data_IF_913719881578
#
_entry.id   IF_913719881578
#
_cell.length_a   1.000
_cell.length_b   1.000
_cell.length_c   1.000
_cell.angle_alpha   90.00
_cell.angle_beta   90.00
_cell.angle_gamma   90.00
#
_symmetry.space_group_name_H-M   'P 1'
#
loop_
_entity.id
_entity.type
_entity.pdbx_description
1 polymer ?
#
# COMPACT_ATOMS: atom_id res chain seq x y z
N UNK A 1 -24.25 27.94 3.30
CA UNK A 1 -25.15 27.03 2.08
C UNK A 1 -24.43 25.61 2.25
N UNK A 2 -25.42 24.52 3.19
CA UNK A 2 -25.90 23.43 2.93
C UNK A 2 -24.58 22.62 3.63
N UNK A 3 -24.34 22.05 4.82
CA UNK A 3 -25.09 21.15 5.37
C UNK A 3 -25.32 20.00 4.87
N UNK A 4 -24.24 19.25 4.05
CA UNK A 4 -24.38 18.37 3.79
C UNK A 4 -23.88 17.25 4.86
N UNK A 5 -25.13 17.15 5.67
CA UNK A 5 -25.56 15.79 6.14
C UNK A 5 -25.97 14.93 4.87
N UNK A 6 -24.81 14.30 4.43
CA UNK A 6 -25.24 12.88 3.76
C UNK A 6 -24.02 12.07 4.79
N UNK A 7 -24.61 11.18 5.53
CA UNK A 7 -24.90 10.17 5.10
C UNK A 7 -24.70 9.36 3.30
N UNK A 8 -23.52 9.37 3.58
CA UNK A 8 -23.00 9.06 1.88
C UNK A 8 -24.04 7.19 1.85
N UNK A 9 -25.09 6.99 1.07
CA UNK A 9 -25.36 6.87 -0.07
C UNK A 9 -24.10 6.21 -0.73
N UNK A 10 -23.20 5.28 -1.25
CA UNK A 10 -24.31 3.90 -1.37
C UNK A 10 -23.02 3.26 -1.99
N UNK A 11 -23.15 1.96 -1.97
CA UNK A 11 -21.87 0.91 -2.51
C UNK A 11 -20.65 1.38 -3.21
N UNK A 12 -21.27 2.65 -4.44
CA UNK A 12 -20.37 3.49 -4.59
C UNK A 12 -18.96 3.70 -4.05
N UNK A 13 -19.16 4.30 -2.85
CA UNK A 13 -17.62 4.34 -2.36
C UNK A 13 -16.45 3.63 -2.63
N UNK A 14 -16.95 2.16 -2.39
CA UNK A 14 -16.01 0.99 -2.29
C UNK A 14 -16.05 0.66 -4.31
N UNK A 15 -16.60 0.75 -4.69
CA UNK A 15 -16.14 0.51 -6.33
C UNK A 15 -14.86 1.30 -6.48
N UNK A 16 -14.73 2.47 -6.18
CA UNK A 16 -12.88 2.73 -6.86
C UNK A 16 -12.05 2.31 -6.01
N UNK A 17 -12.20 2.08 -4.70
CA UNK A 17 -10.98 1.45 -4.31
C UNK A 17 -10.82 -0.01 -4.63
N UNK A 18 -12.13 -0.79 -5.11
CA UNK A 18 -12.11 -2.09 -6.35
C UNK A 18 -11.57 -1.55 -7.28
N UNK A 19 -11.71 -0.79 -7.77
CA UNK A 19 -11.76 -0.81 -9.58
C UNK A 19 -10.09 -0.55 -9.46
N UNK A 20 -9.40 0.63 -8.76
CA UNK A 20 -7.85 0.78 -8.77
C UNK A 20 -7.51 -0.35 -8.50
N UNK A 21 -7.99 -1.52 -7.28
CA UNK A 21 -7.04 -2.83 -7.18
C UNK A 21 -6.80 -3.66 -8.22
N UNK A 22 -8.19 -3.80 -9.07
CA UNK A 22 -8.47 -5.02 -10.37
C UNK A 22 -7.52 -4.49 -11.58
N UNK A 23 -7.29 -2.86 -11.12
CA UNK A 23 -6.66 -2.37 -12.56
C UNK A 23 -4.57 -2.46 -11.90
N UNK A 24 -4.76 -2.35 -10.88
CA UNK A 24 -3.63 -2.78 -10.08
C UNK A 24 -3.05 -4.47 -10.23
N UNK A 25 -3.78 -4.84 -10.21
CA UNK A 25 -3.73 -6.58 -9.98
C UNK A 25 -3.87 -6.81 -11.53
N UNK A 26 -4.14 -5.94 -13.00
CA UNK A 26 -3.83 -6.18 -14.24
C UNK A 26 -2.76 -5.84 -15.07
N UNK A 27 -2.58 -4.59 -14.46
CA UNK A 27 -1.73 -4.01 -15.41
C UNK A 27 -0.38 -3.86 -14.17
N UNK A 28 -0.33 -4.00 -13.14
CA UNK A 28 0.83 -4.33 -12.18
C UNK A 28 0.86 -2.72 -11.48
N UNK A 29 1.18 -2.56 -10.14
CA UNK A 29 1.89 -1.39 -9.34
C UNK A 29 2.67 -0.30 -9.91
N UNK A 30 3.67 -0.48 -10.53
CA UNK A 30 4.32 0.56 -11.87
C UNK A 30 4.03 1.52 -12.36
N UNK A 31 2.36 0.64 -12.67
CA UNK A 31 1.87 1.81 -13.89
C UNK A 31 0.46 2.49 -13.04
N UNK A 32 -0.07 1.53 -12.59
CA UNK A 32 -1.63 2.03 -11.52
C UNK A 32 -1.28 2.88 -10.82
N UNK A 33 -0.26 2.96 -9.66
CA UNK A 33 -0.19 4.22 -8.46
C UNK A 33 0.53 5.41 -9.05
N UNK A 34 1.78 5.67 -9.95
CA UNK A 34 1.85 6.91 -10.24
C UNK A 34 0.43 7.78 -10.94
N UNK A 35 -0.26 6.60 -11.96
CA UNK A 35 -1.62 6.95 -12.04
C UNK A 35 -2.57 7.72 -11.02
N UNK A 36 -3.07 6.37 -10.15
CA UNK A 36 -3.33 7.06 -8.85
C UNK A 36 -3.01 8.47 -8.60
N UNK A 37 -2.18 8.34 -8.02
CA UNK A 37 -1.33 9.59 -7.43
C UNK A 37 -0.91 10.88 -8.26
N UNK A 38 -1.29 10.65 -9.86
CA UNK A 38 -1.01 11.84 -10.46
C UNK A 38 -2.41 12.57 -10.20
N UNK A 39 -3.63 11.97 -10.33
CA UNK A 39 -5.31 12.08 -10.66
C UNK A 39 -5.41 12.38 -9.00
N UNK A 40 -5.19 12.28 -7.78
CA UNK A 40 -5.28 12.80 -6.50
C UNK A 40 -4.53 13.42 -5.85
N UNK A 41 -3.40 13.98 -6.66
CA UNK A 41 -2.35 15.09 -6.39
C UNK A 41 -3.34 15.63 -5.43
N UNK A 42 -4.43 16.70 -6.24
CA UNK A 42 -4.91 17.77 -5.36
C UNK A 42 -5.48 17.30 -4.21
N UNK A 43 -6.16 16.33 -4.22
CA UNK A 43 -6.78 15.76 -2.96
C UNK A 43 -5.69 15.35 -1.93
N UNK A 44 -4.75 15.24 -1.98
CA UNK A 44 -3.72 14.85 -0.94
C UNK A 44 -3.55 16.86 -0.43
N UNK A 45 -3.66 17.29 -0.86
CA UNK A 45 -2.89 19.01 -0.20
C UNK A 45 -4.55 19.06 0.44
N UNK A 46 -5.48 18.98 -0.57
CA UNK A 46 -7.37 19.31 0.31
C UNK A 46 -7.52 18.07 1.30
N UNK A 47 -6.29 17.19 1.59
CA UNK A 47 -6.51 15.82 2.12
C UNK A 47 -7.84 16.27 3.57
N UNK A 48 -8.65 15.61 3.93
CA UNK A 48 -9.45 15.73 4.75
C UNK A 48 -9.93 14.14 5.86
N UNK A 49 -9.07 13.94 6.88
CA UNK A 49 -9.54 12.94 7.31
C UNK A 49 -11.01 12.43 7.58
N UNK A 50 -10.88 10.86 7.03
CA UNK A 50 -12.56 10.23 7.27
C UNK A 50 -12.92 10.35 8.79
N UNK A 51 -14.38 10.70 9.10
CA UNK A 51 -14.07 11.13 10.48
C UNK A 51 -15.44 10.31 11.08
N UNK A 52 -15.30 8.77 10.51
CA UNK A 52 -15.68 7.59 11.18
C UNK A 52 -15.01 6.53 10.49
N UNK A 53 -14.05 6.29 11.21
CA UNK A 53 -13.41 4.63 10.72
C UNK A 53 -14.03 3.74 11.45
N UNK A 54 -14.68 2.44 10.92
CA UNK A 54 -15.15 1.01 11.50
C UNK A 54 -13.84 0.50 11.94
N UNK A 55 -14.66 -0.40 13.15
CA UNK A 55 -13.35 -1.42 13.29
C UNK A 55 -13.60 -2.78 12.54
N UNK A 56 -14.44 -2.65 11.21
CA UNK A 56 -14.14 -3.45 9.93
C UNK A 56 -13.35 -3.38 9.15
N UNK A 57 -12.71 -1.94 8.96
CA UNK A 57 -11.77 -1.76 8.62
C UNK A 57 -10.27 -1.85 8.72
N UNK A 58 -9.88 -1.94 10.30
CA UNK A 58 -8.67 -2.43 10.59
C UNK A 58 -8.95 -3.75 10.84
N UNK A 59 -9.84 -4.58 10.47
CA UNK A 59 -9.79 -6.04 10.20
C UNK A 59 -9.46 -6.79 9.22
N UNK A 60 -10.03 -5.93 8.00
CA UNK A 60 -9.96 -5.56 6.84
C UNK A 60 -8.49 -5.38 6.06
N UNK A 61 -8.07 -4.18 6.85
CA UNK A 61 -6.17 -4.19 6.57
C UNK A 61 -5.68 -5.14 7.15
N UNK A 62 -5.82 -5.85 8.48
CA UNK A 62 -5.22 -7.09 8.64
C UNK A 62 -5.30 -8.51 8.14
N UNK A 63 -6.58 -8.50 7.54
CA UNK A 63 -6.30 -9.83 6.89
C UNK A 63 -5.73 -9.38 5.14
N UNK A 64 -6.11 -8.38 4.53
CA UNK A 64 -5.54 -7.63 3.50
C UNK A 64 -3.85 -7.72 3.83
N UNK A 65 -3.35 -7.39 4.41
CA UNK A 65 -1.77 -7.35 5.13
C UNK A 65 -1.29 -9.08 5.00
N UNK A 66 -2.37 -9.99 5.91
CA UNK A 66 -1.25 -11.14 5.81
C UNK A 66 -2.22 -12.26 4.49
N UNK A 67 -2.81 -11.55 3.58
CA UNK A 67 -3.33 -12.45 2.46
C UNK A 67 -2.28 -12.60 1.10
N UNK A 68 -1.53 -11.58 1.24
CA UNK A 68 -0.53 -11.89 0.13
C UNK A 68 0.64 -13.04 0.50
N UNK A 69 0.97 -13.13 1.67
CA UNK A 69 1.55 -14.36 2.41
C UNK A 69 0.81 -15.72 1.76
N UNK A 70 -0.33 -16.08 2.02
CA UNK A 70 -0.96 -17.46 1.85
C UNK A 70 -0.82 -17.26 0.27
N UNK A 71 -0.82 -16.15 -0.55
CA UNK A 71 -1.17 -16.83 -1.72
C UNK A 71 0.81 -17.01 -2.44
N UNK A 72 1.46 -16.44 -1.55
CA UNK A 72 2.89 -16.99 -2.21
C UNK A 72 3.36 -17.79 -1.75
N UNK A 73 2.60 -18.47 -0.20
CA UNK A 73 2.91 -19.78 -0.03
C UNK A 73 3.53 -20.54 -0.88
N UNK A 74 2.87 -20.85 -1.79
CA UNK A 74 3.30 -22.00 -3.12
C UNK A 74 4.54 -22.02 -3.26
N UNK A 75 4.86 -20.64 -3.29
CA UNK A 75 6.49 -20.40 -3.97
C UNK A 75 7.49 -20.95 -3.10
N UNK A 76 6.96 -21.27 -1.62
CA UNK A 76 8.15 -21.57 -0.47
C UNK A 76 8.05 -23.38 -0.10
N UNK A 77 6.79 -24.01 -0.78
CA UNK A 77 6.74 -25.65 -0.70
C UNK A 77 6.04 -26.28 -1.52
N UNK A 78 6.66 -26.90 -2.09
CA UNK A 78 6.16 -27.88 -3.14
C UNK A 78 4.85 -28.21 -2.84
N UNK A 79 3.89 -27.81 -3.68
CA UNK A 79 2.64 -27.84 -4.43
C UNK A 79 2.54 -28.41 -5.87
N UNK A 80 1.00 -28.80 -5.68
CA UNK A 80 0.63 -29.23 -6.94
C UNK A 80 0.53 -28.13 -7.99
N UNK A 81 0.41 -28.41 -9.55
CA UNK A 81 0.81 -27.30 -10.25
C UNK A 81 -0.95 -26.53 -10.14
N UNK A 82 -2.16 -27.46 -10.26
CA UNK A 82 -3.53 -27.38 -9.41
C UNK A 82 -3.86 -26.13 -8.83
N UNK A 83 -2.76 -26.55 -7.60
CA UNK A 83 -3.06 -25.41 -6.21
C UNK A 83 -2.09 -24.44 -6.85
N UNK A 84 -0.84 -24.03 -7.20
CA UNK A 84 -0.58 -23.16 -7.50
C UNK A 84 -1.15 -21.83 -8.38
N UNK A 85 -2.27 -22.72 -9.69
CA UNK A 85 -2.68 -21.98 -10.70
C UNK A 85 -4.15 -21.44 -9.76
N UNK A 86 -4.82 -22.49 -8.46
CA UNK A 86 -6.37 -21.68 -8.45
C UNK A 86 -5.60 -20.30 -7.13
N UNK A 87 -4.47 -20.46 -6.52
CA UNK A 87 -3.73 -19.33 -5.74
C UNK A 87 -3.33 -18.40 -6.56
N UNK A 88 -2.76 -18.45 -7.66
CA UNK A 88 -2.46 -16.98 -8.91
C UNK A 88 -3.77 -16.27 -9.53
N UNK A 89 -4.90 -17.41 -9.82
CA UNK A 89 -6.00 -16.75 -10.28
C UNK A 89 -7.15 -16.21 -8.63
N UNK A 90 -6.85 -16.82 -7.65
CA UNK A 90 -7.44 -16.21 -6.32
C UNK A 90 -7.04 -15.11 -5.74
N UNK A 91 -5.51 -14.59 -5.97
CA UNK A 91 -5.10 -13.64 -5.86
C UNK A 91 -5.25 -12.31 -6.34
N UNK A 92 -5.78 -12.64 -7.77
CA UNK A 92 -5.93 -11.67 -8.52
C UNK A 92 -7.35 -10.69 -8.19
N UNK A 93 -8.52 -11.91 -7.85
CA UNK A 93 -9.85 -11.24 -7.34
C UNK A 93 -9.49 -11.19 -5.52
N UNK A 94 -8.34 -10.85 -5.03
CA UNK A 94 -8.29 -10.19 -3.36
C UNK A 94 -8.86 -8.72 -3.28
N UNK A 95 -8.60 -8.19 -4.47
CA UNK A 95 -9.77 -6.80 -4.40
C UNK A 95 -10.77 -6.65 -4.27
N UNK A 96 -11.55 -7.29 -5.16
CA UNK A 96 -12.92 -6.86 -4.74
C UNK A 96 -13.66 -7.93 -3.30
N UNK A 97 -12.85 -8.90 -3.19
CA UNK A 97 -13.18 -9.86 -2.05
C UNK A 97 -12.96 -9.18 -0.70
N UNK A 98 -11.93 -7.75 -0.69
CA UNK A 98 -11.73 -7.43 0.32
C UNK A 98 -12.65 -6.43 1.02
N UNK A 99 -13.12 -5.70 -0.16
CA UNK A 99 -14.02 -4.84 -0.84
C UNK A 99 -15.34 -5.18 0.25
N UNK A 100 -15.89 -6.58 -0.81
CA UNK A 100 -16.89 -7.05 -0.34
C UNK A 100 -16.78 -7.50 1.47
N UNK A 101 -15.63 -8.13 1.96
CA UNK A 101 -15.82 -8.27 3.55
C UNK A 101 -15.63 -7.14 4.15
N UNK A 102 -15.32 -5.78 3.74
CA UNK A 102 -15.70 -4.82 4.26
C UNK A 102 -17.26 -4.48 4.28
N UNK A 103 -17.93 -4.21 3.44
CA UNK A 103 -19.08 -4.18 3.15
C UNK A 103 -20.16 -5.16 4.01
N UNK A 104 -19.62 -6.66 3.81
CA UNK A 104 -19.95 -7.34 5.18
C UNK A 104 -19.73 -7.51 6.33
N UNK A 105 -18.49 -6.84 6.69
CA UNK A 105 -18.25 -6.55 7.74
C UNK A 105 -19.19 -5.35 8.76
N UNK A 106 -19.39 -4.19 7.96
CA UNK A 106 -19.97 -3.44 8.35
C UNK A 106 -21.05 -3.51 8.48
N UNK A 107 -22.00 -4.53 8.35
CA UNK A 107 -23.12 -5.21 8.36
C UNK A 107 -23.56 -5.53 10.06
N UNK A 108 -22.32 -5.88 10.72
CA UNK A 108 -21.85 -6.58 11.88
C UNK A 108 -22.09 -5.20 13.16
N UNK A 109 -22.66 -5.46 13.98
CA UNK A 109 -23.05 -4.51 14.85
C UNK A 109 -22.08 -4.05 15.84
N UNK A 110 -20.81 -5.15 16.24
CA UNK A 110 -19.70 -5.19 16.96
C UNK A 110 -18.33 -4.42 16.39
N UNK A 111 -18.40 -4.51 14.80
CA UNK A 111 -17.30 -4.38 13.75
C UNK A 111 -17.95 -3.16 13.18
N UNK A 112 -18.80 -2.09 12.59
CA UNK A 112 -19.38 -1.24 12.35
C UNK A 112 -19.03 0.14 13.32
N UNK A 113 -18.63 -0.36 14.87
CA UNK A 113 -18.34 0.94 15.59
C UNK A 113 -17.36 1.59 15.39
N UNK A 114 -17.34 2.58 15.46
CA UNK A 114 -15.65 3.15 15.15
C UNK A 114 -14.74 3.02 15.82
N UNK A 115 -13.32 2.84 15.39
CA UNK A 115 -12.71 2.94 15.98
C UNK A 115 -12.09 4.66 17.18
N UNK A 116 -11.12 4.35 18.30
CA UNK A 116 -10.50 5.96 18.47
C UNK A 116 -10.06 6.69 17.69
N UNK A 117 -9.06 5.95 17.11
CA UNK A 117 -7.72 6.72 16.16
C UNK A 117 -8.30 6.31 14.45
N UNK A 118 -8.99 7.14 13.49
CA UNK A 118 -8.72 7.13 11.93
C UNK A 118 -7.56 6.16 11.26
N UNK A 119 -6.31 6.71 12.03
CA UNK A 119 -5.32 6.38 11.61
C UNK A 119 -5.28 4.83 11.93
N UNK A 120 -5.55 4.31 13.07
CA UNK A 120 -5.10 3.25 12.97
C UNK A 120 -5.39 1.86 11.86
N UNK A 121 -5.97 1.66 11.21
CA UNK A 121 -5.79 0.63 9.99
C UNK A 121 -4.62 1.18 9.12
N UNK A 122 -4.68 2.39 9.03
CA UNK A 122 -3.81 2.76 8.12
C UNK A 122 -1.82 2.55 8.78
N UNK A 123 -1.59 2.34 10.42
CA UNK A 123 -0.98 1.82 10.51
C UNK A 123 -0.48 0.49 10.77
N UNK A 124 -1.99 -0.36 10.70
CA UNK A 124 -1.57 -1.97 10.16
C UNK A 124 -1.27 -2.06 9.07
N UNK A 125 -1.70 -1.11 8.07
CA UNK A 125 -0.81 -1.60 6.71
C UNK A 125 0.26 -0.99 6.42
N UNK A 126 0.61 -0.21 7.01
CA UNK A 126 2.28 0.40 7.01
C UNK A 126 3.28 -0.54 8.12
N UNK A 127 2.71 -1.23 9.29
CA UNK A 127 3.50 -2.28 9.94
C UNK A 127 3.37 -3.37 9.06
N UNK A 128 2.70 -4.09 8.42
CA UNK A 128 2.75 -4.83 7.32
C UNK A 128 3.28 -4.91 6.14
N UNK A 129 3.60 -3.61 5.47
CA UNK A 129 4.29 -3.14 4.54
C UNK A 129 5.48 -3.10 5.26
N UNK A 130 6.04 -2.75 6.17
CA UNK A 130 7.29 -2.45 6.67
C UNK A 130 7.89 -3.66 6.82
N UNK A 131 7.50 -4.65 7.83
CA UNK A 131 7.03 -6.39 7.85
C UNK A 131 8.15 -6.87 6.80
N UNK A 132 7.40 -7.08 5.83
CA UNK A 132 7.53 -7.51 4.53
C UNK A 132 8.94 -6.83 3.63
N UNK A 133 8.83 -5.59 3.37
CA UNK A 133 10.10 -5.01 3.56
C UNK A 133 11.59 -4.92 3.77
N UNK A 134 11.64 -5.34 5.07
CA UNK A 134 12.77 -5.46 6.26
C UNK A 134 12.82 -6.91 6.35
N UNK A 135 11.76 -7.98 5.80
CA UNK A 135 12.21 -9.27 5.70
C UNK A 135 13.60 -9.06 4.21
N UNK A 136 12.34 -8.79 3.11
CA UNK A 136 13.23 -9.17 1.90
C UNK A 136 14.55 -8.24 1.88
N UNK A 137 14.85 -7.07 2.53
CA UNK A 137 15.81 -6.85 2.65
C UNK A 137 16.75 -7.71 3.52
N UNK A 138 16.82 -8.26 4.67
CA UNK A 138 17.21 -9.26 6.04
C UNK A 138 17.55 -10.10 4.81
N UNK A 139 16.27 -11.16 4.23
CA UNK A 139 17.03 -12.10 3.30
C UNK A 139 18.01 -11.80 2.40
N UNK A 140 17.51 -10.82 1.72
CA UNK A 140 18.46 -10.28 0.41
C UNK A 140 19.97 -10.31 1.02
N UNK A 141 20.07 -9.85 2.37
CA UNK A 141 21.63 -9.08 2.73
C UNK A 141 21.86 -10.47 3.19
N UNK A 142 21.68 -11.70 3.83
CA UNK A 142 22.23 -13.14 3.97
C UNK A 142 23.21 -13.43 2.97
N UNK A 143 23.12 -13.02 1.96
CA UNK A 143 23.08 -13.59 0.69
C UNK A 143 24.74 -12.64 -0.13
N UNK A 144 25.95 -12.42 -0.67
CA UNK A 144 26.55 -11.98 -1.08
C UNK A 144 26.28 -11.25 -2.65
N UNK A 145 25.63 -9.82 -2.98
CA UNK A 145 25.62 -9.33 -4.27
C UNK A 145 24.15 -9.43 -4.19
N UNK A 146 22.89 -10.16 -3.26
CA UNK A 146 21.72 -10.42 -3.18
C UNK A 146 21.00 -9.31 -2.99
N UNK A 147 21.58 -8.34 -2.22
CA UNK A 147 20.81 -6.86 -2.30
C UNK A 147 20.73 -6.16 -3.63
N UNK A 148 21.88 -5.95 -4.22
CA UNK A 148 21.99 -5.46 -5.83
C UNK A 148 20.95 -6.29 -6.36
N UNK A 149 21.11 -7.44 -7.03
CA UNK A 149 20.28 -8.00 -7.47
C UNK A 149 18.84 -7.77 -7.37
N UNK A 150 17.92 -7.25 -6.31
CA UNK A 150 17.12 -8.05 -5.77
C UNK A 150 16.63 -6.07 -5.82
N UNK A 151 17.18 -5.28 -5.74
CA UNK A 151 16.72 -3.83 -5.69
C UNK A 151 17.68 -2.86 -6.79
N UNK A 152 18.58 -3.09 -7.45
CA UNK A 152 19.17 -2.42 -8.49
C UNK A 152 19.44 -3.22 -9.89
N UNK A 153 18.49 -2.44 -11.03
CA UNK A 153 18.12 -3.30 -12.57
C UNK A 153 19.53 -3.44 -13.17
N UNK A 154 20.69 -4.09 -13.57
CA UNK A 154 21.57 -4.28 -14.56
C UNK A 154 21.39 -4.14 -16.02
N UNK A 155 19.82 -3.74 -15.94
CA UNK A 155 19.21 -3.43 -17.23
C UNK A 155 18.84 -4.89 -18.13
N UNK A 156 18.02 -4.97 -19.67
CA UNK A 156 17.58 -6.31 -20.35
C UNK A 156 19.22 -6.83 -20.42
N UNK A 157 18.90 -8.18 -20.35
CA UNK A 157 20.30 -9.16 -20.53
C UNK A 157 18.96 -10.27 -21.22
N UNK A 158 19.85 -11.21 -22.58
CA UNK A 158 19.46 -12.30 -22.84
C UNK A 158 19.47 -13.38 -21.88
N UNK A 159 17.82 -13.80 -21.45
CA UNK A 159 17.39 -14.18 -20.30
C UNK A 159 16.36 -15.07 -20.42
N UNK A 160 16.41 -15.77 -19.33
CA UNK A 160 14.80 -16.51 -18.53
C UNK A 160 13.85 -15.87 -18.26
N UNK A 161 12.69 -15.80 -18.72
CA UNK A 161 11.56 -15.47 -18.16
C UNK A 161 11.84 -15.27 -16.69
N UNK A 162 12.52 -15.96 -15.78
CA UNK A 162 13.04 -15.61 -14.63
C UNK A 162 13.48 -14.45 -14.36
N UNK A 163 14.42 -14.38 -15.19
CA UNK A 163 15.39 -13.27 -15.25
C UNK A 163 14.79 -11.84 -15.58
N UNK A 164 13.36 -11.87 -16.62
CA UNK A 164 12.21 -11.18 -17.39
C UNK A 164 12.09 -10.34 -16.13
N UNK A 165 11.04 -11.39 -15.11
CA UNK A 165 10.30 -11.10 -14.39
C UNK A 165 11.08 -10.73 -12.91
N UNK A 166 12.37 -10.92 -12.98
CA UNK A 166 13.12 -10.20 -11.75
C UNK A 166 13.59 -8.37 -12.09
N UNK A 167 14.06 -8.63 -13.10
CA UNK A 167 14.34 -7.19 -13.78
C UNK A 167 12.89 -6.41 -13.40
N UNK A 168 11.66 -6.80 -14.01
CA UNK A 168 10.12 -6.09 -13.51
C UNK A 168 10.28 -5.74 -12.40
N UNK A 169 10.25 -6.61 -11.07
CA UNK A 169 10.30 -6.09 -10.45
C UNK A 169 11.10 -4.98 -9.45
N UNK A 170 12.69 -5.13 -10.28
CA UNK A 170 13.52 -3.72 -9.64
C UNK A 170 12.82 -2.47 -10.20
N UNK A 171 12.39 -2.68 -11.28
CA UNK A 171 12.09 -1.42 -11.50
C UNK A 171 10.40 -1.41 -11.26
N UNK A 172 9.48 -2.21 -10.39
CA UNK A 172 8.22 -1.59 -10.40
C UNK A 172 8.70 -1.11 -8.63
N UNK A 173 9.63 -1.52 -7.93
CA UNK A 173 9.81 -0.73 -6.67
C UNK A 173 10.34 0.41 -6.65
N UNK A 174 10.95 0.71 -8.27
CA UNK A 174 11.51 2.21 -8.09
C UNK A 174 10.28 3.09 -8.39
N UNK A 175 9.62 2.54 -9.55
CA UNK A 175 8.42 3.28 -9.79
C UNK A 175 7.62 3.28 -8.69
N UNK A 176 7.33 2.96 -8.31
CA UNK A 176 6.45 2.84 -6.62
C UNK A 176 7.49 3.94 -5.58
N UNK A 177 8.35 3.78 -5.88
CA UNK A 177 9.23 4.32 -4.64
C UNK A 177 9.11 6.22 -5.43
N UNK A 178 9.22 6.90 -6.34
CA UNK A 178 9.28 7.63 -7.63
C UNK A 178 7.94 8.18 -7.58
N UNK A 179 6.68 7.34 -7.21
CA UNK A 179 5.22 8.08 -7.29
C UNK A 179 5.02 8.34 -6.01
N UNK A 180 5.23 7.47 -4.85
CA UNK A 180 4.93 6.94 -3.24
C UNK A 180 5.80 8.41 -2.26
N UNK A 181 7.15 8.92 -2.89
CA UNK A 181 7.60 9.90 -2.19
C UNK A 181 7.23 11.13 -2.65
N UNK A 182 7.09 11.75 -4.02
CA UNK A 182 6.43 13.09 -4.07
C UNK A 182 5.13 12.99 -3.12
N UNK A 183 4.03 11.87 -3.39
CA UNK A 183 2.45 12.29 -2.91
C UNK A 183 2.67 12.35 -1.44
N UNK A 184 3.29 11.15 -0.84
CA UNK A 184 3.67 11.51 0.77
C UNK A 184 4.65 12.62 0.70
N UNK A 185 5.29 13.56 0.35
CA UNK A 185 6.00 14.62 0.72
C UNK A 185 4.46 15.76 0.70
N UNK A 186 3.68 15.45 -0.51
CA UNK A 186 2.53 16.70 -0.71
C UNK A 186 1.13 16.14 0.78
N UNK A 187 1.03 15.10 0.85
CA UNK A 187 0.91 14.87 2.51
C UNK A 187 1.41 15.60 3.28
N UNK A 188 2.19 15.32 3.50
CA UNK A 188 2.74 15.89 4.35
C UNK A 188 3.30 17.42 4.75
N UNK A 189 4.15 17.91 3.45
CA UNK A 189 3.98 19.58 3.31
C UNK A 189 3.56 20.40 4.37
N UNK A 190 2.15 20.29 4.81
CA UNK A 190 1.37 21.46 5.17
C UNK A 190 1.04 20.79 6.86
N UNK A 191 1.79 19.75 7.42
CA UNK A 191 2.22 19.49 8.48
C UNK A 191 3.23 19.95 9.12
N UNK A 192 4.37 20.77 8.50
CA UNK A 192 5.79 21.59 8.60
C UNK A 192 5.49 22.71 10.05
N UNK A 193 4.67 23.49 9.57
CA UNK A 193 3.84 24.74 10.75
C UNK A 193 3.51 23.92 11.78
N UNK A 194 3.12 22.76 12.01
CA UNK A 194 2.37 22.66 13.36
C UNK A 194 4.23 22.12 14.90
N UNK A 195 3.83 22.66 15.75
CA UNK A 195 4.98 22.42 16.43
C UNK A 195 4.86 20.73 17.06
N UNK A 196 4.26 20.19 16.89
CA UNK A 196 4.35 18.70 16.83
C UNK A 196 4.94 17.97 15.58
N UNK A 197 5.34 18.42 14.82
CA UNK A 197 6.13 17.88 13.79
C UNK A 197 7.20 17.84 13.59
N UNK A 198 7.89 16.85 14.23
CA UNK A 198 9.15 17.13 13.86
C UNK A 198 10.47 17.68 12.81
N UNK A 199 9.93 17.65 12.25
CA UNK A 199 10.81 17.90 10.40
C UNK A 199 10.17 19.61 9.48
N UNK A 200 10.68 20.57 9.83
CA UNK A 200 10.23 21.98 9.76
C UNK A 200 11.05 21.95 8.38
N UNK A 201 11.82 21.89 7.68
CA UNK A 201 12.91 21.85 6.64
C UNK A 201 11.89 20.97 5.73
N UNK A 202 11.58 21.42 3.78
CA UNK A 202 11.80 20.87 3.02
C UNK A 202 12.41 19.74 2.73
N UNK A 203 13.89 19.78 2.44
CA UNK A 203 15.03 19.17 1.68
C UNK A 203 15.10 18.06 3.25
N UNK A 204 14.62 18.52 4.54
CA UNK A 204 15.06 17.31 5.42
C UNK A 204 13.81 16.25 5.24
N UNK A 205 12.05 17.06 5.09
CA UNK A 205 11.55 16.20 5.02
C UNK A 205 11.38 15.32 3.46
N UNK A 206 11.81 15.86 2.72
CA UNK A 206 12.48 15.05 1.47
C UNK A 206 13.23 14.30 1.51
N UNK A 207 14.48 14.04 2.45
CA UNK A 207 15.53 13.15 2.51
C UNK A 207 14.55 12.67 3.59
N UNK A 208 14.29 12.50 4.34
CA UNK A 208 13.72 12.05 5.48
C UNK A 208 12.86 10.60 4.94
N UNK A 209 11.86 11.37 4.02
CA UNK A 209 11.01 10.27 2.87
C UNK A 209 11.76 9.04 2.29
N UNK A 210 12.71 9.85 1.71
CA UNK A 210 13.64 9.11 0.30
C UNK A 210 14.19 7.60 1.46
N UNK A 211 15.31 8.51 2.57
CA UNK A 211 15.64 7.11 3.79
C UNK A 211 15.04 6.25 4.15
N UNK A 212 13.72 7.06 4.55
CA UNK A 212 12.31 5.78 5.07
C UNK A 212 11.78 4.99 4.21
N UNK A 213 12.08 5.06 2.68
CA UNK A 213 11.77 4.28 1.64
C UNK A 213 12.51 3.45 1.63
N UNK A 214 13.69 3.87 1.66
CA UNK A 214 14.90 2.68 1.85
C UNK A 214 14.73 1.36 2.93
N UNK A 215 14.29 1.84 4.19
CA UNK A 215 14.27 1.38 5.74
C UNK A 215 13.08 0.65 5.42
N UNK A 216 11.76 1.03 5.24
CA UNK A 216 10.39 0.06 5.53
C UNK A 216 9.89 0.10 4.67
N UNK A 217 10.48 0.35 3.62
CA UNK A 217 9.38 0.67 2.19
C UNK A 217 8.43 1.29 2.10
N UNK A 218 8.41 1.91 -0.13
CA UNK A 218 7.46 2.78 -0.20
C UNK A 218 5.92 2.34 0.43
N UNK A 219 5.79 1.46 0.24
CA UNK A 219 4.56 1.58 0.70
C UNK A 219 3.93 1.52 2.40
N UNK A 220 5.15 1.10 3.02
CA UNK A 220 5.02 1.62 4.51
C UNK A 220 5.01 3.38 5.17
N UNK A 221 5.79 4.41 3.89
CA UNK A 221 6.37 5.57 3.99
C UNK A 221 4.73 6.33 3.69
N UNK A 222 4.01 5.59 2.56
CA UNK A 222 2.83 6.17 1.97
C UNK A 222 1.46 5.97 3.38
N UNK A 223 1.23 4.61 3.96
CA UNK A 223 0.30 4.42 4.62
C UNK A 223 0.84 4.97 5.84
N UNK A 224 1.99 6.03 6.32
CA UNK A 224 2.33 6.29 7.55
C UNK A 224 1.74 7.94 6.93
N UNK A 225 2.26 8.35 6.15
CA UNK A 225 2.03 9.62 5.28
C UNK A 225 0.68 9.97 5.76
N UNK A 226 -0.36 8.75 5.38
CA UNK A 226 -1.56 8.74 5.34
C UNK A 226 -2.45 8.89 6.92
N UNK A 227 -1.63 8.37 7.70
CA UNK A 227 -1.84 8.50 9.05
C UNK A 227 -1.63 9.32 9.61
N UNK A 228 -0.40 9.96 9.73
CA UNK A 228 -0.06 11.39 10.09
C UNK A 228 -1.12 12.38 9.99
N UNK A 229 -1.68 12.37 8.28
CA UNK A 229 -2.78 12.87 8.32
C UNK A 229 -4.14 12.94 9.23
N UNK A 230 -4.06 12.37 10.03
CA UNK A 230 -5.42 11.41 10.07
C UNK A 230 -5.02 11.41 11.95
N UNK A 231 -4.05 11.49 12.78
CA UNK A 231 -3.58 12.11 13.99
C UNK A 231 -4.08 13.57 13.75
#
# INVERSE_FOLDING_TARGET
MLAIARRSSAPFALLEPAFWGIVNQAYGAAVVYPLYMLLHAHDALAFSPLPHVSRALVVVAAVGAVAPAAFIFPAYVDCSPALTHRAIALYRFSPPALVLLLAALEQTPLLSQSVASPALPLLVAAAAAALGHVYALLGASTRTKMLRRVFWPDGPRKGSIADAAHLFLQYDVIVMAAAFVPYAYLLLDPLRGDPNFAVSGSLALAALLVVSTLVVGPGAVLALALAARCA
#
